data_IF_612067812064
#
_entry.id   IF_612067812064
#
_cell.length_a   1.000
_cell.length_b   1.000
_cell.length_c   1.000
_cell.angle_alpha   90.00
_cell.angle_beta   90.00
_cell.angle_gamma   90.00
#
_symmetry.space_group_name_H-M   'P 1'
#
loop_
_entity.id
_entity.type
_entity.pdbx_description
1 polymer ?
#
# COMPACT_ATOMS: atom_id res chain seq x y z
N UNK A 1 -14.50 -12.33 13.66
CA UNK A 1 -13.30 -11.83 12.36
C UNK A 1 -13.00 -13.46 11.68
N UNK A 2 -13.11 -13.12 10.46
CA UNK A 2 -12.96 -14.52 9.44
C UNK A 2 -11.44 -14.06 9.06
N UNK A 3 -10.73 -15.37 9.38
CA UNK A 3 -9.25 -15.09 8.68
C UNK A 3 -8.90 -16.55 8.34
N UNK A 4 -8.45 -16.46 6.70
CA UNK A 4 -7.66 -17.58 5.93
C UNK A 4 -6.67 -17.73 6.26
N UNK A 5 -6.03 -19.06 6.21
CA UNK A 5 -4.93 -19.11 6.02
C UNK A 5 -4.52 -20.57 4.84
N UNK A 6 -2.98 -20.77 4.45
CA UNK A 6 -2.43 -22.00 3.68
C UNK A 6 -3.99 -22.99 3.94
N UNK A 7 -4.37 -23.57 4.94
CA UNK A 7 -4.88 -24.57 5.19
C UNK A 7 -6.26 -24.73 4.71
N UNK A 8 -6.74 -23.18 4.58
CA UNK A 8 -8.44 -22.78 4.14
C UNK A 8 -8.67 -23.02 2.77
N UNK A 9 -7.44 -22.42 1.87
CA UNK A 9 -6.60 -22.55 0.47
C UNK A 9 -7.06 -24.53 0.04
N UNK A 10 -8.16 -24.65 -0.18
CA UNK A 10 -8.54 -25.80 -0.73
C UNK A 10 -7.70 -26.28 -2.65
N UNK A 11 -8.07 -25.41 -3.41
CA UNK A 11 -7.18 -26.13 -4.69
C UNK A 11 -6.77 -24.41 -5.06
N UNK A 12 -5.48 -24.63 -5.58
CA UNK A 12 -4.86 -23.54 -5.84
C UNK A 12 -5.37 -23.06 -7.71
N UNK A 13 -6.47 -22.13 -7.24
CA UNK A 13 -6.70 -21.96 -9.03
C UNK A 13 -5.81 -21.31 -9.74
N UNK A 14 -4.96 -20.54 -9.29
CA UNK A 14 -3.85 -19.61 -9.97
C UNK A 14 -3.10 -20.33 -10.78
N UNK A 15 -2.61 -21.86 -10.13
CA UNK A 15 -1.07 -22.52 -11.28
C UNK A 15 -1.65 -22.62 -12.31
N UNK A 16 -3.03 -22.70 -12.81
CA UNK A 16 -2.96 -23.41 -14.18
C UNK A 16 -3.76 -22.06 -14.94
N UNK A 17 -3.45 -20.93 -14.34
CA UNK A 17 -4.02 -19.48 -14.92
C UNK A 17 -2.76 -18.74 -15.65
N UNK A 18 -3.27 -18.28 -16.45
CA UNK A 18 -2.32 -16.90 -17.04
C UNK A 18 -3.28 -15.59 -15.88
N UNK A 19 -2.25 -14.94 -15.36
CA UNK A 19 -2.22 -13.58 -14.67
C UNK A 19 -2.12 -12.34 -15.09
N UNK A 20 -2.54 -11.43 -15.27
CA UNK A 20 -1.91 -10.16 -16.19
C UNK A 20 -1.96 -9.24 -14.84
N UNK A 21 -0.64 -8.66 -14.80
CA UNK A 21 -0.43 -7.38 -13.87
C UNK A 21 -0.25 -6.32 -14.41
N UNK A 22 -1.56 -5.19 -14.73
CA UNK A 22 -1.56 -4.38 -15.46
C UNK A 22 -1.11 -2.87 -14.59
N UNK A 23 0.57 -2.64 -14.42
CA UNK A 23 0.88 -1.43 -13.93
C UNK A 23 2.37 -2.44 -13.37
N UNK A 24 3.45 -1.87 -13.28
CA UNK A 24 4.88 -2.20 -12.73
C UNK A 24 5.09 -1.00 -12.21
N UNK A 25 4.60 -0.52 -10.93
CA UNK A 25 5.09 0.42 -9.79
C UNK A 25 5.41 -0.54 -8.67
N UNK A 26 5.43 -0.16 -7.37
CA UNK A 26 5.48 -0.44 -6.07
C UNK A 26 4.89 -1.96 -6.35
N UNK A 27 3.57 -1.77 -5.79
CA UNK A 27 3.11 -3.17 -5.84
C UNK A 27 3.39 -4.14 -6.81
N UNK A 28 2.88 -3.33 -8.38
CA UNK A 28 2.92 -4.21 -9.66
C UNK A 28 4.33 -5.32 -9.74
N UNK A 29 5.65 -4.46 -9.09
CA UNK A 29 6.61 -5.26 -9.45
C UNK A 29 6.78 -6.20 -8.46
N UNK A 30 6.34 -6.14 -6.97
CA UNK A 30 5.99 -7.26 -6.24
C UNK A 30 5.38 -7.90 -6.52
N UNK A 31 4.18 -7.94 -6.59
CA UNK A 31 2.96 -9.18 -7.26
C UNK A 31 3.72 -10.05 -8.52
N UNK A 32 4.30 -9.25 -9.62
CA UNK A 32 4.39 -10.01 -10.50
C UNK A 32 5.79 -10.92 -10.45
N UNK A 33 6.71 -10.42 -9.21
CA UNK A 33 7.83 -11.15 -9.08
C UNK A 33 7.90 -12.66 -8.36
N UNK A 34 6.75 -12.02 -7.15
CA UNK A 34 6.36 -13.15 -6.54
C UNK A 34 5.52 -14.16 -7.23
N UNK A 35 4.82 -13.78 -8.21
CA UNK A 35 3.74 -15.10 -8.71
C UNK A 35 4.66 -15.68 -9.61
N UNK A 36 5.40 -15.16 -10.24
CA UNK A 36 6.58 -15.88 -11.49
C UNK A 36 7.06 -16.91 -10.65
N UNK A 37 7.45 -16.55 -9.26
CA UNK A 37 8.37 -17.12 -8.24
C UNK A 37 7.38 -18.56 -7.54
N UNK A 38 6.38 -18.56 -7.55
CA UNK A 38 5.39 -19.23 -7.63
C UNK A 38 4.66 -20.83 -8.24
N UNK A 39 5.65 -19.61 -9.93
CA UNK A 39 4.95 -20.69 -10.99
C UNK A 39 4.16 -20.33 -11.40
N UNK A 40 3.52 -19.12 -11.14
CA UNK A 40 2.27 -18.36 -12.02
C UNK A 40 2.31 -17.61 -13.33
N UNK A 41 1.66 -18.55 -14.85
CA UNK A 41 2.00 -18.12 -15.72
C UNK A 41 1.68 -16.13 -15.83
N UNK A 42 2.64 -15.19 -15.72
CA UNK A 42 2.31 -14.22 -15.34
C UNK A 42 2.76 -13.19 -16.68
N UNK A 43 1.82 -12.30 -16.51
CA UNK A 43 1.80 -11.51 -18.23
C UNK A 43 2.01 -9.64 -17.72
N UNK A 44 3.16 -8.86 -17.51
CA UNK A 44 2.74 -8.04 -17.23
C UNK A 44 2.46 -6.28 -18.72
N UNK A 45 1.25 -5.88 -18.09
CA UNK A 45 0.61 -4.64 -19.11
C UNK A 45 1.18 -3.99 -18.77
N UNK A 46 1.43 -2.59 -19.78
CA UNK A 46 2.53 -1.71 -19.47
C UNK A 46 2.16 -0.98 -20.60
N UNK A 47 2.32 0.70 -20.14
CA UNK A 47 2.49 1.80 -21.67
C UNK A 47 3.35 1.85 -21.80
N UNK A 48 3.77 1.43 -22.94
CA UNK A 48 4.39 1.39 -24.41
C UNK A 48 5.50 2.71 -23.51
N UNK A 49 6.92 2.30 -23.55
CA UNK A 49 7.71 3.40 -23.01
C UNK A 49 7.91 4.37 -22.15
N UNK A 50 6.96 3.80 -21.21
CA UNK A 50 7.18 3.96 -19.94
C UNK A 50 7.84 3.55 -18.76
N UNK A 51 8.23 4.55 -17.91
CA UNK A 51 9.05 3.93 -16.94
C UNK A 51 8.41 2.41 -16.04
N UNK A 52 7.69 1.80 -15.83
CA UNK A 52 6.91 0.85 -16.08
C UNK A 52 7.06 -0.51 -16.74
N UNK A 53 7.52 0.05 -18.13
CA UNK A 53 7.64 -1.03 -19.38
C UNK A 53 9.37 -1.46 -18.86
N UNK A 54 10.08 -0.46 -19.03
CA UNK A 54 11.51 -0.33 -18.22
C UNK A 54 11.56 -1.21 -17.30
N UNK A 55 11.13 -1.24 -16.40
CA UNK A 55 11.46 -1.41 -15.09
C UNK A 55 10.86 -3.00 -15.20
N UNK A 56 10.07 -3.22 -15.70
CA UNK A 56 9.17 -4.59 -15.62
C UNK A 56 10.37 -5.74 -16.48
N UNK A 57 11.35 -4.63 -17.88
CA UNK A 57 12.23 -5.39 -18.49
C UNK A 57 13.32 -5.69 -17.65
N UNK A 58 13.48 -4.79 -16.72
CA UNK A 58 14.80 -4.96 -15.82
C UNK A 58 14.81 -6.46 -15.26
N UNK A 59 12.92 -6.29 -14.50
CA UNK A 59 12.82 -7.70 -13.80
C UNK A 59 12.35 -9.14 -14.25
N UNK A 60 12.92 -8.69 -15.61
CA UNK A 60 12.76 -10.10 -16.12
C UNK A 60 11.31 -10.84 -17.03
N UNK A 61 10.45 -9.41 -17.35
CA UNK A 61 9.34 -9.55 -17.84
C UNK A 61 9.40 -8.23 -19.55
N UNK A 62 9.04 -9.56 -20.34
CA UNK A 62 8.60 -9.23 -21.63
C UNK A 62 7.30 -8.25 -21.68
N UNK A 63 7.24 -6.79 -20.93
CA UNK A 63 5.95 -6.52 -21.04
C UNK A 63 5.25 -6.05 -22.38
N UNK A 64 3.65 -6.16 -22.34
CA UNK A 64 3.27 -5.73 -23.48
C UNK A 64 2.01 -4.60 -23.32
N UNK A 65 1.33 -4.48 -24.28
CA UNK A 65 0.53 -3.44 -23.38
C UNK A 65 -0.63 -3.68 -23.16
N UNK A 66 -1.29 -2.69 -22.55
CA UNK A 66 -2.74 -3.13 -21.11
C UNK A 66 -3.36 -4.11 -21.98
N UNK A 67 -4.40 -3.76 -23.20
CA UNK A 67 -5.06 -4.19 -23.51
C UNK A 67 -4.69 -5.59 -24.16
N UNK A 68 -3.75 -5.82 -24.40
CA UNK A 68 -2.71 -7.49 -24.85
C UNK A 68 -2.80 -7.85 -23.64
N UNK A 69 -2.33 -7.37 -22.81
CA UNK A 69 -2.21 -8.50 -21.45
C UNK A 69 -3.66 -9.14 -20.72
N UNK A 70 -4.54 -8.12 -21.17
CA UNK A 70 -5.95 -8.35 -20.75
C UNK A 70 -6.46 -9.89 -21.25
N UNK A 71 -6.27 -9.30 -22.90
CA UNK A 71 -7.39 -10.20 -23.71
C UNK A 71 -6.10 -11.70 -23.37
N UNK A 72 -4.95 -11.62 -23.18
CA UNK A 72 -4.23 -13.18 -22.66
C UNK A 72 -4.86 -13.82 -21.26
N UNK A 73 -5.05 -13.13 -20.23
CA UNK A 73 -5.58 -13.46 -18.88
C UNK A 73 -6.67 -14.25 -18.24
N UNK A 74 -6.65 -15.14 -17.75
CA UNK A 74 -8.07 -15.71 -16.81
C UNK A 74 -8.04 -14.34 -15.37
N UNK A 75 -7.12 -14.14 -14.82
CA UNK A 75 -7.23 -13.33 -13.69
C UNK A 75 -6.00 -11.90 -14.12
N UNK A 76 -6.87 -10.52 -14.23
CA UNK A 76 -5.97 -9.77 -14.04
C UNK A 76 -6.25 -8.52 -13.13
N UNK A 77 -5.50 -7.96 -12.34
CA UNK A 77 -5.16 -7.45 -11.66
C UNK A 77 -4.61 -6.30 -11.81
N UNK A 78 -5.01 -5.16 -10.91
CA UNK A 78 -5.15 -3.22 -11.51
C UNK A 78 -4.41 -2.69 -10.37
N UNK A 79 -3.23 -2.63 -10.84
CA UNK A 79 -1.58 -2.50 -10.03
C UNK A 79 -1.89 -0.98 -10.79
N UNK A 80 -2.90 -0.45 -11.28
CA UNK A 80 -2.86 1.24 -11.95
C UNK A 80 -2.64 2.16 -10.78
N UNK A 81 -2.45 3.55 -10.92
CA UNK A 81 -2.81 4.44 -10.10
C UNK A 81 -4.48 4.33 -9.90
N UNK A 82 -4.72 4.74 -8.85
CA UNK A 82 -6.50 4.57 -8.58
C UNK A 82 -6.69 5.79 -9.60
N UNK A 83 -6.32 7.04 -9.77
CA UNK A 83 -7.02 8.29 -10.57
C UNK A 83 -6.71 7.77 -12.08
N UNK A 84 -6.10 7.36 -12.25
CA UNK A 84 -6.01 6.39 -14.14
C UNK A 84 -7.11 5.18 -14.03
N UNK A 85 -7.27 4.74 -12.94
CA UNK A 85 -8.17 3.32 -13.08
C UNK A 85 -9.31 3.47 -14.28
N UNK A 86 -10.00 4.33 -13.65
CA UNK A 86 -11.41 4.88 -14.64
C UNK A 86 -11.21 4.29 -15.70
N UNK A 87 -10.67 5.48 -16.36
CA UNK A 87 -10.57 5.51 -17.88
C UNK A 87 -9.59 4.72 -18.50
N UNK A 88 -8.90 3.83 -17.73
CA UNK A 88 -8.14 2.81 -18.19
C UNK A 88 -8.77 1.25 -18.53
N UNK A 89 -9.76 1.49 -17.44
CA UNK A 89 -10.86 0.07 -17.18
C UNK A 89 -11.71 0.34 -18.33
N UNK A 90 -12.26 1.56 -19.07
CA UNK A 90 -13.32 1.74 -19.70
C UNK A 90 -12.69 1.30 -21.50
N UNK A 91 -11.24 2.35 -21.29
CA UNK A 91 -10.57 2.05 -23.02
C UNK A 91 -10.29 0.79 -23.43
N UNK A 92 -9.52 -0.05 -22.09
CA UNK A 92 -8.20 -0.89 -22.65
C UNK A 92 -8.45 -2.01 -21.62
N UNK A 93 -9.45 -1.75 -20.77
CA UNK A 93 -9.87 -3.75 -20.42
C UNK A 93 -10.80 -4.26 -20.35
N UNK A 94 -12.60 -3.43 -20.04
CA UNK A 94 -13.03 -4.35 -20.02
C UNK A 94 -13.96 -4.78 -21.41
N UNK A 95 -13.32 -3.79 -22.60
CA UNK A 95 -13.28 -4.41 -24.04
C UNK A 95 -12.60 -5.48 -23.73
N UNK A 96 -11.28 -5.75 -22.95
CA UNK A 96 -10.56 -6.64 -23.68
C UNK A 96 -10.61 -8.23 -22.76
N UNK A 97 -11.58 -8.29 -21.70
CA UNK A 97 -11.59 -8.54 -20.69
C UNK A 97 -12.35 -10.20 -21.73
N UNK A 98 -11.71 -11.51 -21.20
CA UNK A 98 -11.99 -13.26 -21.57
C UNK A 98 -13.16 -13.45 -20.90
N UNK A 99 -14.46 -14.19 -21.15
CA UNK A 99 -15.35 -14.34 -20.65
C UNK A 99 -15.10 -14.86 -19.17
N UNK A 100 -16.12 -14.51 -18.53
CA UNK A 100 -15.60 -15.19 -17.34
C UNK A 100 -13.94 -15.02 -16.13
N UNK A 101 -13.23 -13.65 -16.99
CA UNK A 101 -11.95 -13.97 -16.11
C UNK A 101 -12.13 -13.37 -14.83
N UNK A 102 -11.52 -13.04 -13.97
CA UNK A 102 -11.41 -12.87 -12.65
C UNK A 102 -10.70 -11.11 -12.72
N UNK A 103 -11.66 -10.29 -11.67
CA UNK A 103 -10.66 -8.93 -11.67
C UNK A 103 -10.27 -8.95 -10.27
N UNK A 104 -9.26 -8.38 -9.96
CA UNK A 104 -8.23 -8.66 -8.69
C UNK A 104 -7.71 -7.17 -8.29
N UNK A 105 -8.56 -6.02 -7.51
CA UNK A 105 -8.17 -4.64 -6.74
C UNK A 105 -7.30 -4.98 -5.85
N UNK A 106 -6.08 -4.34 -5.82
CA UNK A 106 -4.91 -3.92 -4.63
C UNK A 106 -5.51 -3.17 -3.74
N UNK A 107 -6.97 -2.52 -4.00
CA UNK A 107 -7.03 -1.24 -3.46
C UNK A 107 -8.69 -1.15 -3.74
N UNK A 108 -9.25 -1.14 -2.95
CA UNK A 108 -10.77 -0.85 -3.42
C UNK A 108 -11.40 0.71 -3.49
N UNK A 109 -10.53 1.32 -3.67
CA UNK A 109 -10.92 2.97 -3.73
C UNK A 109 -12.12 2.84 -4.88
N UNK A 110 -11.76 2.57 -6.15
CA UNK A 110 -11.99 2.32 -7.55
C UNK A 110 -13.62 2.21 -7.37
N UNK A 111 -13.95 1.10 -6.53
CA UNK A 111 -15.17 0.12 -6.59
C UNK A 111 -15.79 1.11 -5.68
N UNK A 112 -15.31 1.20 -4.07
CA UNK A 112 -15.67 1.18 -3.06
C UNK A 112 -16.33 2.95 -3.08
N UNK A 113 -16.11 3.93 -4.48
CA UNK A 113 -16.46 4.86 -4.31
C UNK A 113 -17.04 5.21 -6.10
N UNK A 114 -17.51 4.08 -6.42
CA UNK A 114 -18.46 3.87 -7.57
C UNK A 114 -17.81 4.67 -9.15
N UNK A 115 -16.33 4.78 -9.14
CA UNK A 115 -15.95 5.22 -10.01
C UNK A 115 -15.25 4.26 -11.09
N UNK A 116 -15.84 2.61 -11.10
CA UNK A 116 -15.70 2.24 -12.71
C UNK A 116 -16.95 1.45 -12.45
N UNK A 117 -17.65 0.94 -13.40
CA UNK A 117 -18.91 0.16 -13.87
C UNK A 117 -18.23 -1.10 -14.07
N UNK A 118 -18.23 -1.93 -13.17
CA UNK A 118 -18.14 -3.27 -13.06
C UNK A 118 -18.76 -4.45 -13.81
N UNK A 119 -18.37 -4.33 -14.92
CA UNK A 119 -18.69 -5.84 -16.11
C UNK A 119 -19.03 -7.12 -15.58
N UNK A 120 -20.89 -7.46 -15.86
CA UNK A 120 -21.28 -8.99 -15.31
C UNK A 120 -20.71 -9.73 -16.01
N UNK A 121 -20.96 -10.92 -15.38
CA UNK A 121 -20.57 -12.57 -15.78
C UNK A 121 -18.36 -12.53 -15.47
N UNK A 122 -18.51 -11.46 -14.50
CA UNK A 122 -17.01 -11.52 -14.44
C UNK A 122 -16.74 -11.75 -12.48
N UNK A 123 -15.88 -12.39 -12.05
CA UNK A 123 -15.58 -12.56 -10.53
C UNK A 123 -15.31 -11.06 -10.16
N UNK A 124 -15.40 -10.33 -9.48
CA UNK A 124 -14.60 -9.24 -8.72
C UNK A 124 -14.22 -9.23 -7.12
N UNK A 125 -12.72 -9.32 -7.08
CA UNK A 125 -12.17 -9.66 -5.43
C UNK A 125 -11.21 -8.59 -5.43
N UNK A 126 -11.06 -8.22 -3.72
CA UNK A 126 -10.08 -7.55 -3.41
C UNK A 126 -8.72 -8.64 -2.81
N UNK A 127 -7.79 -8.58 -2.84
CA UNK A 127 -6.83 -8.76 -2.26
C UNK A 127 -5.50 -7.72 -2.22
N UNK A 128 -5.68 -7.19 -0.76
CA UNK A 128 -5.07 -5.84 -0.26
C UNK A 128 -3.78 -6.64 0.77
N UNK A 129 -2.72 -6.82 0.63
CA UNK A 129 -1.27 -6.77 1.54
C UNK A 129 -1.32 -5.53 2.29
N UNK A 130 -1.55 -5.81 3.82
CA UNK A 130 -0.82 -4.12 4.10
C UNK A 130 0.47 -4.16 4.55
N UNK A 131 0.74 -3.97 3.38
CA UNK A 131 2.31 -3.69 3.48
C UNK A 131 2.58 -2.61 1.73
N UNK A 132 3.44 -1.85 2.02
CA UNK A 132 4.42 -1.54 0.40
C UNK A 132 4.71 -2.94 -0.17
N UNK A 133 4.98 -2.76 -1.80
CA UNK A 133 5.52 -3.54 -2.64
C UNK A 133 6.84 -3.67 -2.31
N UNK A 134 7.42 -3.24 -1.94
CA UNK A 134 9.03 -3.86 -1.59
C UNK A 134 9.37 -3.99 -0.02
N UNK A 135 8.59 -4.02 0.83
CA UNK A 135 8.37 -4.72 1.76
C UNK A 135 7.41 -6.05 1.90
N UNK A 136 6.65 -6.30 1.06
CA UNK A 136 6.41 -7.44 0.37
C UNK A 136 6.57 -8.15 -0.68
N UNK A 137 8.00 -7.61 -1.46
CA UNK A 137 8.85 -8.31 -2.07
C UNK A 137 9.95 -9.28 -1.24
N UNK A 138 10.43 -8.05 -0.01
CA UNK A 138 11.39 -8.39 0.58
C UNK A 138 11.07 -9.59 1.62
N UNK A 139 9.93 -9.06 2.38
CA UNK A 139 9.43 -10.91 3.12
C UNK A 139 9.40 -12.19 2.50
N UNK A 140 8.61 -11.89 1.06
CA UNK A 140 8.37 -13.08 0.09
C UNK A 140 9.65 -13.80 0.15
N UNK A 141 10.59 -12.86 -0.25
CA UNK A 141 11.92 -13.50 -0.58
C UNK A 141 12.98 -14.20 0.65
N UNK A 142 12.87 -13.58 1.49
CA UNK A 142 13.20 -14.10 3.30
C UNK A 142 11.77 -15.27 3.73
N UNK A 143 10.50 -15.92 2.58
CA UNK A 143 9.97 -16.87 3.13
C UNK A 143 9.13 -16.35 4.31
N UNK A 144 8.58 -15.23 4.62
CA UNK A 144 7.98 -14.55 5.39
C UNK A 144 6.58 -13.94 4.76
N UNK A 145 5.61 -14.05 5.58
CA UNK A 145 4.69 -13.26 4.98
C UNK A 145 4.23 -11.89 5.61
N UNK A 146 3.29 -11.24 4.48
CA UNK A 146 3.06 -9.81 5.05
C UNK A 146 1.05 -10.11 5.36
N UNK A 147 0.20 -9.54 6.55
CA UNK A 147 -0.73 -9.65 6.71
C UNK A 147 -1.91 -9.06 4.88
N UNK A 148 -2.87 -9.74 4.63
CA UNK A 148 -3.37 -9.52 3.74
C UNK A 148 -4.83 -9.04 4.09
N UNK A 149 -5.70 -8.30 3.60
CA UNK A 149 -7.60 -8.35 3.47
C UNK A 149 -7.87 -9.01 2.16
N UNK A 150 -8.79 -9.74 2.41
CA UNK A 150 -9.12 -10.83 1.02
C UNK A 150 -10.84 -10.27 1.01
N UNK A 151 -11.50 -10.10 0.24
CA UNK A 151 -13.21 -9.37 -0.25
C UNK A 151 -13.08 -9.84 -1.68
N UNK A 152 -15.50 -10.13 -1.59
CA UNK A 152 -15.71 -10.02 -2.86
C UNK A 152 -16.62 -9.45 -2.99
N UNK A 153 -16.69 -8.45 -4.45
CA UNK A 153 -17.61 -8.01 -4.70
C UNK A 153 -18.53 -8.04 -5.19
N UNK A 154 -17.75 -9.27 -6.54
CA UNK A 154 -18.85 -10.00 -7.78
C UNK A 154 -18.42 -11.32 -7.57
N UNK A 155 -19.54 -12.07 -7.00
CA UNK A 155 -19.00 -13.93 -7.63
C UNK A 155 -20.00 -14.48 -8.99
N UNK A 156 -19.49 -14.09 -9.96
CA UNK A 156 -20.29 -14.56 -11.23
C UNK A 156 -20.02 -16.13 -11.36
N UNK A 157 -18.65 -16.81 -10.80
CA UNK A 157 -18.73 -18.13 -10.98
C UNK A 157 -19.17 -19.15 -9.63
N UNK A 158 -19.27 -18.72 -9.02
CA UNK A 158 -19.37 -19.05 -7.50
C UNK A 158 -17.97 -19.35 -6.84
N UNK A 159 -16.58 -18.96 -7.35
CA UNK A 159 -15.51 -19.46 -7.11
C UNK A 159 -14.34 -18.42 -6.54
N UNK A 160 -15.01 -17.36 -6.60
CA UNK A 160 -14.47 -15.78 -6.32
C UNK A 160 -13.61 -15.83 -5.34
N UNK A 161 -14.11 -16.13 -4.33
CA UNK A 161 -13.26 -16.47 -2.93
C UNK A 161 -12.13 -17.20 -2.56
N UNK A 162 -12.04 -18.20 -3.24
CA UNK A 162 -10.77 -19.65 -3.90
C UNK A 162 -10.27 -18.76 -4.49
N UNK A 163 -10.31 -17.85 -5.77
CA UNK A 163 -9.56 -17.09 -6.69
C UNK A 163 -8.59 -15.99 -5.71
N UNK A 164 -9.07 -15.54 -5.18
CA UNK A 164 -8.52 -14.77 -3.90
C UNK A 164 -7.54 -15.03 -2.91
N UNK A 165 -7.93 -16.33 -2.66
CA UNK A 165 -7.31 -16.78 -1.54
C UNK A 165 -6.03 -17.61 -2.60
N UNK A 166 -6.29 -18.12 -3.89
CA UNK A 166 -5.55 -18.55 -4.39
C UNK A 166 -4.11 -17.78 -4.89
N UNK A 167 -5.37 -16.09 -5.05
CA UNK A 167 -4.04 -15.03 -5.39
C UNK A 167 -3.06 -14.85 -4.23
N UNK A 168 -4.16 -14.80 -3.27
CA UNK A 168 -3.11 -14.25 -1.91
C UNK A 168 -2.02 -14.60 -1.24
N UNK A 169 -2.19 -16.39 -1.93
CA UNK A 169 -1.73 -17.55 -1.28
C UNK A 169 -0.04 -17.13 -2.61
N UNK A 170 -0.02 -16.87 -3.65
CA UNK A 170 0.61 -16.96 -4.85
C UNK A 170 1.75 -16.14 -4.26
N UNK A 171 1.23 -14.76 -3.90
CA UNK A 171 2.21 -13.81 -3.31
C UNK A 171 2.48 -13.39 -1.98
N UNK A 172 2.49 -14.63 -1.40
CA UNK A 172 2.94 -14.78 -0.30
C UNK A 172 2.03 -14.19 1.22
N UNK A 173 0.94 -14.47 1.10
CA UNK A 173 0.35 -13.46 1.99
C UNK A 173 -0.41 -14.74 2.88
N UNK A 174 -0.68 -15.84 2.86
CA UNK A 174 -1.88 -16.84 3.56
C UNK A 174 -1.25 -17.37 5.02
N UNK A 175 0.22 -17.21 5.02
CA UNK A 175 0.93 -17.96 6.05
C UNK A 175 0.73 -16.93 7.67
N UNK A 176 1.11 -15.66 7.13
CA UNK A 176 0.68 -14.26 8.15
C UNK A 176 -0.95 -14.57 8.22
N UNK A 177 -1.69 -14.70 7.12
CA UNK A 177 -3.10 -14.95 6.85
C UNK A 177 -4.00 -13.86 6.49
N UNK A 178 -5.40 -13.92 5.92
CA UNK A 178 -5.83 -13.42 5.22
C UNK A 178 -7.12 -12.83 6.00
N UNK A 179 -7.26 -11.32 6.31
CA UNK A 179 -8.38 -11.33 6.89
C UNK A 179 -10.08 -11.40 6.18
N UNK A 180 -11.00 -11.58 6.13
CA UNK A 180 -11.96 -10.82 5.27
C UNK A 180 -12.59 -9.36 5.49
N UNK A 181 -12.94 -9.08 4.59
CA UNK A 181 -13.36 -7.31 4.61
C UNK A 181 -14.28 -7.28 3.41
N UNK A 182 -14.69 -6.20 3.37
CA UNK A 182 -15.20 -5.46 2.07
C UNK A 182 -14.64 -4.74 1.53
N UNK A 183 -14.69 -4.31 -0.16
CA UNK A 183 -14.03 -3.32 -1.00
C UNK A 183 -14.42 -1.95 -0.16
N UNK A 184 -15.39 -1.81 0.39
CA UNK A 184 -15.81 -0.34 1.00
C UNK A 184 -15.24 -0.57 2.32
N UNK A 185 -14.94 -1.51 3.68
CA UNK A 185 -14.67 -1.48 4.60
C UNK A 185 -12.88 -1.30 4.51
N UNK A 186 -12.34 -1.46 3.57
CA UNK A 186 -10.87 -1.78 2.75
C UNK A 186 -10.57 -0.41 3.05
N UNK A 187 -11.45 0.13 1.56
CA UNK A 187 -10.41 1.72 1.47
C UNK A 187 -10.95 2.76 2.39
N UNK A 188 -12.10 2.64 3.15
CA UNK A 188 -12.34 3.52 4.09
C UNK A 188 -11.09 3.28 4.85
N UNK A 189 -10.89 2.11 5.42
CA UNK A 189 -9.64 2.07 6.70
C UNK A 189 -8.64 2.34 6.19
N UNK A 190 -7.93 1.99 4.93
CA UNK A 190 -7.29 2.19 4.63
C UNK A 190 -6.55 3.68 4.14
N UNK A 191 -7.47 4.48 3.76
CA UNK A 191 -7.25 5.88 3.78
C UNK A 191 -6.85 6.51 5.11
N UNK A 192 -8.20 6.49 5.73
CA UNK A 192 -7.78 6.65 6.88
C UNK A 192 -6.68 6.48 8.23
N UNK A 193 -6.17 5.26 7.98
CA UNK A 193 -4.82 4.76 8.09
C UNK A 193 -3.49 5.81 7.71
N UNK A 194 -3.43 5.86 6.48
CA UNK A 194 -2.98 6.90 5.93
C UNK A 194 -2.33 8.01 6.13
N UNK A 195 -3.78 8.88 5.95
CA UNK A 195 -3.73 10.11 6.61
C UNK A 195 -3.63 10.54 8.05
N UNK A 196 -4.39 9.71 9.05
CA UNK A 196 -4.43 10.36 10.08
C UNK A 196 -2.90 9.58 10.94
N UNK A 197 -2.41 8.38 10.63
CA UNK A 197 -1.44 7.77 11.53
C UNK A 197 0.46 7.75 10.54
N UNK A 198 -0.02 6.87 9.20
CA UNK A 198 0.78 6.12 8.48
C UNK A 198 1.87 7.63 7.60
N UNK A 199 1.05 7.99 6.96
CA UNK A 199 1.95 8.88 5.85
C UNK A 199 1.19 10.50 6.53
N UNK A 200 0.30 10.66 6.66
CA UNK A 200 0.07 11.79 7.52
C UNK A 200 0.50 11.93 8.99
N UNK A 201 0.09 11.65 9.59
CA UNK A 201 0.27 11.98 10.79
C UNK A 201 1.68 11.79 11.25
N UNK A 202 2.66 10.26 11.43
CA UNK A 202 3.86 10.14 11.89
C UNK A 202 4.83 11.46 11.45
N UNK A 203 4.67 11.35 9.77
CA UNK A 203 5.54 12.69 9.22
C UNK A 203 5.78 14.09 9.80
N UNK A 204 4.07 14.29 10.06
CA UNK A 204 3.59 15.79 10.60
C UNK A 204 4.68 16.09 12.15
N UNK A 205 4.02 14.71 12.94
CA UNK A 205 4.49 14.63 14.12
C UNK A 205 6.33 14.72 14.36
N UNK A 206 6.89 13.95 13.87
CA UNK A 206 8.22 14.12 13.43
C UNK A 206 8.95 15.24 12.89
N UNK A 207 8.06 16.12 12.06
CA UNK A 207 8.72 17.54 11.30
C UNK A 207 8.42 18.48 12.27
N UNK A 208 7.16 18.67 13.34
CA UNK A 208 7.19 19.00 14.59
C UNK A 208 8.00 19.38 15.60
N UNK A 209 8.39 17.92 16.15
CA UNK A 209 9.12 17.88 16.99
C UNK A 209 10.42 18.20 16.64
N UNK A 210 10.95 18.09 15.06
CA UNK A 210 12.16 18.31 14.84
C UNK A 210 12.61 19.54 14.66
N UNK A 211 11.44 20.77 13.95
CA UNK A 211 11.12 21.91 13.71
C UNK A 211 11.72 22.65 15.55
N UNK A 212 10.85 22.45 16.27
CA UNK A 212 10.48 22.73 17.70
C UNK A 212 12.35 22.26 18.03
N UNK A 213 13.24 21.63 18.12
CA UNK A 213 14.21 21.35 18.37
C UNK A 213 15.22 22.30 17.80
N UNK A 214 15.11 22.58 16.42
CA UNK A 214 16.33 22.85 15.65
C UNK A 214 15.71 24.99 15.89
N UNK A 215 14.41 25.50 15.98
CA UNK A 215 14.27 26.10 16.28
C UNK A 215 14.72 27.11 17.81
N UNK A 216 14.64 25.80 18.61
CA UNK A 216 15.24 25.88 19.80
C UNK A 216 17.01 26.03 19.88
N UNK A 217 17.58 25.79 19.47
CA UNK A 217 19.49 25.84 19.17
C UNK A 217 19.74 24.45 19.19
N UNK A 218 19.31 23.32 19.47
CA UNK A 218 19.56 22.32 18.94
C UNK A 218 20.02 21.37 17.84
N UNK A 219 20.98 21.00 17.71
CA UNK A 219 21.73 20.64 16.14
C UNK A 219 20.84 19.56 14.76
N UNK A 220 20.46 20.21 14.04
CA UNK A 220 19.61 19.51 13.17
C UNK A 220 20.15 18.17 12.84
N UNK A 221 21.34 17.09 13.15
CA UNK A 221 21.12 15.96 12.95
C UNK A 221 20.95 15.30 14.47
N UNK A 222 21.55 16.45 15.55
CA UNK A 222 20.57 15.50 16.77
C UNK A 222 19.00 14.97 17.02
N UNK A 223 18.63 16.40 16.39
CA UNK A 223 17.02 16.53 16.57
C UNK A 223 16.58 15.41 15.23
N UNK A 224 17.37 15.07 13.79
CA UNK A 224 16.95 14.21 13.29
C UNK A 224 17.29 12.52 13.85
N UNK A 225 18.14 12.72 14.85
CA UNK A 225 18.45 11.48 15.58
C UNK A 225 17.41 10.96 16.33
N UNK A 226 16.78 11.76 17.11
CA UNK A 226 15.58 11.64 18.37
C UNK A 226 14.74 11.69 17.88
N UNK A 227 14.55 12.46 16.81
CA UNK A 227 12.88 12.68 16.44
C UNK A 227 12.26 11.84 14.96
N UNK A 228 13.47 10.91 14.41
CA UNK A 228 12.61 10.14 13.53
C UNK A 228 13.91 8.72 13.13
N UNK A 229 15.15 8.87 13.36
CA UNK A 229 15.71 7.58 13.48
C UNK A 229 15.34 6.68 14.29
N UNK A 230 15.05 6.81 15.84
CA UNK A 230 15.01 6.42 16.78
C UNK A 230 13.45 6.15 16.96
N UNK A 231 12.10 6.93 16.32
CA UNK A 231 11.11 5.91 15.82
C UNK A 231 11.13 5.03 15.45
N UNK A 232 12.01 4.35 13.95
CA UNK A 232 12.28 2.99 13.83
C UNK A 232 12.13 1.85 15.28
N UNK A 233 13.15 1.80 16.11
CA UNK A 233 13.28 1.23 17.28
C UNK A 233 12.15 1.07 18.35
N UNK A 234 11.29 2.19 18.65
CA UNK A 234 10.36 2.09 18.92
C UNK A 234 9.16 1.52 18.65
N UNK A 235 9.18 1.76 16.93
CA UNK A 235 7.89 1.34 16.49
C UNK A 235 8.05 -0.15 15.89
N UNK A 236 9.52 -1.22 16.03
CA UNK A 236 10.00 -2.51 15.82
C UNK A 236 9.72 -3.22 17.37
N UNK A 237 9.80 -2.17 18.14
CA UNK A 237 9.15 -2.77 19.54
C UNK A 237 7.53 -3.21 20.05
N UNK A 238 6.82 -1.49 19.06
CA UNK A 238 5.36 -1.82 19.04
C UNK A 238 4.83 -2.99 17.97
N UNK A 239 5.61 -3.18 17.02
CA UNK A 239 5.47 -4.65 16.32
C UNK A 239 5.23 -5.76 16.79
N UNK A 240 6.52 -5.55 17.80
CA UNK A 240 6.86 -7.17 18.06
C UNK A 240 5.47 -7.57 19.56
N UNK A 241 5.46 -6.75 20.08
CA UNK A 241 4.53 -6.88 21.30
C UNK A 241 3.56 -5.67 21.57
N UNK A 242 3.39 -4.89 20.75
CA UNK A 242 2.49 -3.62 21.38
C UNK A 242 2.79 -2.77 22.15
N UNK A 243 2.13 -1.71 22.96
CA UNK A 243 2.60 -0.72 23.07
C UNK A 243 2.85 -0.59 24.75
N UNK A 244 2.32 -1.85 25.05
CA UNK A 244 2.76 -2.25 26.32
C UNK A 244 4.38 -2.62 26.63
N UNK A 245 4.25 -4.01 26.10
CA UNK A 245 5.78 -4.57 25.61
C UNK A 245 6.54 -3.65 25.49
N UNK A 246 6.71 -2.77 24.42
CA UNK A 246 7.74 -0.94 24.37
C UNK A 246 7.99 -0.32 25.17
N UNK A 247 6.78 -0.08 26.52
CA UNK A 247 6.74 0.16 27.29
C UNK A 247 8.10 -0.32 28.31
N UNK A 248 7.76 -1.54 28.68
CA UNK A 248 9.12 -2.17 29.35
C UNK A 248 10.19 -2.43 28.71
N UNK A 249 10.47 -2.08 27.92
CA UNK A 249 11.73 -2.27 27.51
C UNK A 249 12.37 -0.73 27.49
N UNK A 250 11.52 0.36 27.53
CA UNK A 250 12.34 2.05 27.75
C UNK A 250 12.54 1.81 29.22
N UNK A 251 13.25 3.21 29.32
CA UNK A 251 13.56 3.82 31.15
C UNK A 251 12.34 4.29 31.31
N UNK A 252 12.42 3.94 33.06
CA UNK A 252 11.08 4.39 33.40
C UNK A 252 11.16 6.10 33.60
N UNK A 253 11.78 6.55 33.29
CA UNK A 253 11.73 8.08 32.54
C UNK A 253 11.20 8.72 30.94
N UNK A 254 12.11 7.61 30.19
CA UNK A 254 11.15 7.72 29.08
C UNK A 254 9.12 7.03 29.20
N UNK A 255 9.22 5.90 30.08
CA UNK A 255 7.50 5.53 30.10
C UNK A 255 6.65 6.83 30.89
N UNK A 256 7.09 7.93 31.84
CA UNK A 256 6.89 8.85 32.89
C UNK A 256 6.72 9.46 31.59
N UNK A 257 7.53 9.97 30.43
CA UNK A 257 7.63 11.34 29.87
C UNK A 257 6.43 10.93 29.14
N UNK A 258 6.43 9.97 28.11
CA UNK A 258 5.40 9.05 27.09
C UNK A 258 3.63 9.75 27.70
N UNK A 259 3.72 9.21 28.79
CA UNK A 259 2.38 9.11 29.86
C UNK A 259 1.98 10.30 29.37
N UNK A 260 2.36 11.72 30.68
CA UNK A 260 2.38 12.68 30.51
C UNK A 260 2.29 13.66 29.34
N UNK A 261 3.06 13.64 28.52
CA UNK A 261 3.11 13.91 26.58
C UNK A 261 1.76 13.65 26.01
N UNK A 262 1.77 12.32 26.09
CA UNK A 262 0.45 11.70 25.27
C UNK A 262 -0.82 12.76 25.26
N UNK A 263 -1.20 12.83 26.45
CA UNK A 263 -2.42 13.76 26.26
C UNK A 263 -2.41 15.23 25.62
N UNK A 264 -1.21 15.62 25.53
CA UNK A 264 -0.56 16.71 25.31
C UNK A 264 -0.71 17.14 23.61
N UNK A 265 0.18 15.38 23.52
CA UNK A 265 0.39 15.26 21.63
C UNK A 265 -1.39 14.73 20.81
N UNK A 266 -2.01 14.44 21.57
CA UNK A 266 -3.43 13.65 21.12
C UNK A 266 -4.08 14.34 22.05
N UNK A 267 -4.76 15.23 21.79
CA UNK A 267 -5.79 16.24 22.38
C UNK A 267 -6.85 15.91 21.99
N UNK A 268 -8.09 16.41 22.66
CA UNK A 268 -9.59 16.28 22.33
C UNK A 268 -9.34 16.50 20.82
N UNK A 269 -8.71 17.50 20.52
CA UNK A 269 -9.36 18.29 19.20
C UNK A 269 -8.31 17.61 18.04
N UNK A 270 -7.10 16.37 18.48
CA UNK A 270 -6.55 15.63 17.50
C UNK A 270 -7.53 14.59 17.22
N UNK A 271 -8.82 14.30 18.00
CA UNK A 271 -9.76 13.03 18.48
C UNK A 271 -10.52 13.54 17.29
N UNK A 272 -11.17 14.99 17.26
CA UNK A 272 -11.91 15.56 16.78
C UNK A 272 -11.83 15.50 14.89
N UNK A 273 -10.49 16.02 14.58
CA UNK A 273 -10.31 16.06 13.42
C UNK A 273 -10.16 14.65 12.70
N UNK A 274 -9.46 13.31 13.76
CA UNK A 274 -9.37 12.27 13.30
C UNK A 274 -10.95 11.62 13.03
N UNK A 275 -11.90 12.00 13.79
CA UNK A 275 -13.21 12.01 13.01
C UNK A 275 -13.45 12.45 11.81
N UNK A 276 -13.15 13.88 11.75
CA UNK A 276 -13.80 14.29 10.84
C UNK A 276 -13.11 13.72 9.32
N UNK A 277 -11.83 13.54 8.87
CA UNK A 277 -11.02 12.90 8.01
C UNK A 277 -11.75 11.63 7.49
N UNK A 278 -12.42 10.81 9.05
CA UNK A 278 -12.83 9.64 8.45
C UNK A 278 -14.55 10.19 7.85
N UNK A 279 -14.96 10.81 8.73
CA UNK A 279 -16.58 11.51 7.41
C UNK A 279 -16.15 12.32 6.28
N UNK A 280 -14.97 12.54 6.12
CA UNK A 280 -14.88 12.90 5.20
C UNK A 280 -14.68 11.89 3.57
N UNK A 281 -13.59 11.06 4.23
CA UNK A 281 -13.27 9.55 3.30
C UNK A 281 -14.92 8.85 3.51
N UNK A 282 -15.75 8.72 4.20
CA UNK A 282 -16.69 8.02 4.49
C UNK A 282 -18.22 8.95 3.54
N UNK A 283 -17.84 9.57 3.20
CA UNK A 283 -19.28 10.05 2.75
C UNK A 283 -18.67 11.02 0.75
N UNK A 284 -17.35 10.04 0.58
CA UNK A 284 -16.40 10.59 -0.86
C UNK A 284 -16.09 11.96 -1.28
N UNK A 285 -16.02 12.93 -0.26
CA UNK A 285 -15.86 13.87 -0.20
C UNK A 285 -14.04 14.05 -0.46
N UNK A 286 -13.20 12.98 0.12
CA UNK A 286 -11.70 13.36 -0.12
C UNK A 286 -11.90 12.27 -1.65
N UNK A 287 -12.25 11.45 -1.99
CA UNK A 287 -12.21 10.50 -3.46
C UNK A 287 -12.95 11.94 -4.21
N UNK A 288 -13.45 12.64 -3.84
CA UNK A 288 -14.00 13.82 -5.17
C UNK A 288 -12.54 14.92 -5.16
N UNK A 289 -12.11 15.05 -3.99
CA UNK A 289 -11.04 16.12 -4.14
C UNK A 289 -9.79 15.49 -4.50
N UNK A 290 -9.24 14.26 -5.03
CA UNK A 290 -7.98 13.38 -5.14
C UNK A 290 -8.28 13.50 -6.91
N UNK A 291 -9.80 12.91 -7.05
CA UNK A 291 -10.06 12.84 -8.50
C UNK A 291 -10.06 14.01 -9.47
N UNK A 292 -10.48 15.22 -8.64
CA UNK A 292 -10.19 16.64 -9.34
C UNK A 292 -8.17 17.28 -9.04
N UNK A 293 -7.99 16.94 -7.70
CA UNK A 293 -6.38 17.70 -7.90
C UNK A 293 -5.46 16.18 -9.17
N UNK A 294 -6.14 15.02 -9.21
CA UNK A 294 -5.13 14.23 -9.88
C UNK A 294 -5.96 14.82 -11.94
N UNK A 295 -6.97 15.26 -12.24
CA UNK A 295 -7.31 16.02 -13.12
C UNK A 295 -7.00 17.31 -13.43
N UNK A 296 -6.53 18.08 -12.16
CA UNK A 296 -5.42 18.89 -12.49
C UNK A 296 -4.51 19.01 -13.11
N UNK A 297 -4.06 17.49 -12.89
CA UNK A 297 -2.46 17.42 -13.43
C UNK A 297 -1.48 17.52 -11.90
N UNK A 298 -2.49 16.87 -10.57
CA UNK A 298 -1.59 17.20 -9.30
C UNK A 298 -0.85 17.97 -9.19
N UNK A 299 -0.81 19.43 -9.07
CA UNK A 299 -0.12 20.49 -9.31
C UNK A 299 0.28 20.75 -7.32
N UNK A 300 -0.71 20.61 -7.13
CA UNK A 300 -0.65 20.92 -5.37
C UNK A 300 -0.08 19.92 -4.82
N UNK A 301 -0.24 18.59 -5.09
CA UNK A 301 0.98 16.84 -4.57
C UNK A 301 2.19 17.53 -4.76
N UNK A 302 2.56 18.27 -6.30
CA UNK A 302 3.90 17.88 -6.35
C UNK A 302 5.05 19.26 -5.57
N UNK A 303 3.71 20.18 -5.64
CA UNK A 303 4.35 21.62 -4.77
C UNK A 303 4.68 20.62 -3.62
N UNK A 304 3.58 20.26 -2.84
CA UNK A 304 4.07 19.95 -1.38
C UNK A 304 4.96 18.79 -1.32
N UNK A 305 5.11 17.75 -2.24
CA UNK A 305 6.08 16.88 -2.00
C UNK A 305 7.42 17.90 -2.14
N UNK A 306 7.61 18.50 -2.76
CA UNK A 306 8.54 19.25 -3.73
C UNK A 306 9.44 20.25 -2.13
N UNK A 307 8.28 20.88 -1.45
CA UNK A 307 8.39 21.45 -0.26
C UNK A 307 9.32 20.76 0.76
N UNK A 308 8.56 19.42 1.10
CA UNK A 308 9.27 18.34 1.74
C UNK A 308 10.59 18.10 1.73
N UNK A 309 10.72 17.49 0.41
CA UNK A 309 11.97 17.49 -0.04
C UNK A 309 13.37 18.47 0.20
N UNK A 310 12.91 19.79 0.26
CA UNK A 310 13.39 20.78 0.18
C UNK A 310 13.69 21.58 1.92
N UNK A 311 12.94 20.29 3.01
CA UNK A 311 13.07 20.62 4.12
C UNK A 311 14.29 20.38 5.00
N UNK A 312 14.67 21.00 6.31
CA UNK A 312 16.01 20.97 7.05
C UNK A 312 15.74 19.49 7.33
N UNK A 313 15.21 19.07 7.90
CA UNK A 313 14.73 17.37 8.27
C UNK A 313 15.65 16.47 7.12
N UNK A 314 15.60 16.70 6.19
CA UNK A 314 15.89 16.06 4.93
C UNK A 314 17.00 15.95 4.21
N UNK A 315 17.68 17.30 4.61
CA UNK A 315 19.03 17.82 4.99
C UNK A 315 20.14 17.40 6.00
N UNK A 316 19.48 17.13 7.06
CA UNK A 316 19.93 16.56 8.33
C UNK A 316 20.02 14.65 8.18
N UNK A 317 19.09 14.37 7.63
CA UNK A 317 18.69 13.18 7.04
C UNK A 317 19.56 12.42 6.55
N UNK A 318 19.89 13.11 5.25
CA UNK A 318 20.60 12.60 4.11
C UNK A 318 22.20 12.32 4.85
N UNK A 319 22.39 13.83 5.77
CA UNK A 319 24.32 13.42 6.35
C UNK A 319 23.97 12.23 7.40
N UNK A 320 22.95 12.34 8.28
CA UNK A 320 22.80 10.90 9.40
C UNK A 320 22.67 9.91 8.56
N UNK A 321 22.36 9.33 7.80
CA UNK A 321 22.22 8.16 7.26
C UNK A 321 22.83 7.93 6.10
N UNK A 322 24.38 8.72 5.74
CA UNK A 322 25.38 8.26 5.41
C UNK A 322 26.45 8.29 5.73
N UNK A 323 26.31 7.68 7.42
CA UNK A 323 27.35 7.56 8.66
C UNK A 323 26.63 6.00 8.95
N UNK A 324 25.44 5.62 8.27
CA UNK A 324 25.25 4.24 8.58
C UNK A 324 25.26 3.03 7.17
N UNK A 325 26.02 2.42 6.86
CA UNK A 325 27.24 1.89 5.80
C UNK A 325 25.56 0.87 5.35
N UNK A 326 25.03 -0.03 6.42
CA UNK A 326 23.88 -0.80 6.48
C UNK A 326 22.46 -0.35 5.79
N UNK A 327 22.61 1.13 5.73
CA UNK A 327 21.12 1.66 4.78
C UNK A 327 21.72 2.10 3.53
N UNK A 328 23.03 2.01 2.70
CA UNK A 328 23.54 2.91 1.16
C UNK A 328 22.42 1.67 0.14
N UNK A 329 21.70 0.09 0.33
CA UNK A 329 20.63 -0.12 -0.25
C UNK A 329 19.61 0.66 -0.60
N UNK A 330 19.06 1.71 0.03
CA UNK A 330 17.67 2.10 0.40
C UNK A 330 17.97 4.11 -0.26
N UNK A 331 19.18 4.29 -1.06
CA UNK A 331 19.26 5.03 -1.04
C UNK A 331 18.14 5.86 -2.33
N UNK A 332 16.70 6.51 -2.42
CA UNK A 332 16.05 6.94 -3.41
C UNK A 332 16.79 8.31 -4.31
N UNK A 333 16.66 7.62 -5.88
CA UNK A 333 17.42 8.18 -6.87
C UNK A 333 16.77 9.84 -7.17
#
# INVERSE_FOLDING_TARGET
MKIYRDADLGKNLLKSSTVAILGYGNQGHAHALNLRDSGVTTVVGTRRGGTGWQDAARGGFDSVGIAAATAQADVVVMMLPDEAQSTIFEEEIAPALRPGAAIVFPHGFTVAFDLIDLPTGHDVVLVAPKAQGHYLRKMFMESQSVPCLVGVEQDASGQALEKALSYASMIGCLSAGAIWTTFREEAVTDLFGEQTVLCGGVPALVRAAFDTLVENGYSPEVAYLECLHELKIITDLMHEGGPHYMRERISRTAAWGSFTAAPRMVTDQTRKEMASVLRDIENGEFAKQWMKEAAGGQKKLRRLVGEEARHELERAGRKVRALMPYLDGHQVS
#
